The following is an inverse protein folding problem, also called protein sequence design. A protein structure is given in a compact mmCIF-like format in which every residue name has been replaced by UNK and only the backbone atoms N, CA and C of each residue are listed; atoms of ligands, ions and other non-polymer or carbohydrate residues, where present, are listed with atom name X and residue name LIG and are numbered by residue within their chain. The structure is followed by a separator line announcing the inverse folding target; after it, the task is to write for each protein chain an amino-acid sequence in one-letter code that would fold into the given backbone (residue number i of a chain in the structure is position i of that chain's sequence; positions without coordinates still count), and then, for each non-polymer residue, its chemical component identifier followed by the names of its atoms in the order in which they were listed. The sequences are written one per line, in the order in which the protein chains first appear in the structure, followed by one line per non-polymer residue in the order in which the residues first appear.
data_IF_168314583820
#
_entry.id   IF_168314583820
#
_cell.length_a   1.000
_cell.length_b   1.000
_cell.length_c   1.000
_cell.angle_alpha   90.00
_cell.angle_beta   90.00
_cell.angle_gamma   90.00
#
_symmetry.space_group_name_H-M   'P 1'
#
loop_
_entity.id
_entity.type
_entity.pdbx_description
1 polymer ?
#
# COMPACT_ATOMS: atom_id res chain seq x y z
N UNK A 1 -2.03 -2.33 8.47
CA UNK A 1 -0.96 -2.05 7.27
C UNK A 1 0.27 -2.70 8.14
N UNK A 2 0.64 -3.32 7.54
CA UNK A 2 2.30 -3.53 7.99
C UNK A 2 3.37 -2.79 7.90
N UNK A 3 4.04 -2.36 8.54
CA UNK A 3 4.96 -1.32 8.78
C UNK A 3 6.00 -1.01 7.38
N UNK A 4 6.38 -2.41 6.71
CA UNK A 4 7.07 -2.76 5.83
C UNK A 4 6.19 -2.45 4.46
N UNK A 5 4.91 -2.74 4.72
CA UNK A 5 4.04 -2.51 2.78
C UNK A 5 3.84 -0.65 2.93
N UNK A 6 3.63 0.15 4.38
CA UNK A 6 3.49 1.32 3.90
C UNK A 6 5.16 2.10 3.64
N UNK A 7 6.04 1.44 4.25
CA UNK A 7 7.80 1.84 3.67
C UNK A 7 7.63 1.59 2.35
N UNK A 8 7.28 0.49 1.41
CA UNK A 8 6.96 0.22 0.32
C UNK A 8 6.37 1.43 -0.45
N UNK A 9 5.01 1.80 -0.10
CA UNK A 9 3.99 2.56 -1.03
C UNK A 9 4.84 3.95 -0.72
N UNK A 10 5.35 4.22 0.35
CA UNK A 10 6.06 5.52 0.74
C UNK A 10 7.30 6.35 -0.68
N UNK A 11 7.65 4.87 -0.83
CA UNK A 11 9.22 4.72 -1.82
C UNK A 11 8.36 4.88 -2.81
N UNK A 12 7.24 4.49 -3.23
CA UNK A 12 6.65 4.36 -4.74
C UNK A 12 6.11 5.87 -5.31
N UNK A 13 5.53 6.34 -4.08
CA UNK A 13 4.80 7.75 -4.32
C UNK A 13 6.54 8.49 -4.57
N UNK A 14 7.37 8.09 -4.23
CA UNK A 14 8.79 9.51 -4.22
C UNK A 14 9.08 9.04 -5.40
N UNK A 15 9.08 7.56 -5.96
CA UNK A 15 9.38 6.90 -7.34
C UNK A 15 9.12 7.64 -8.59
N UNK A 16 7.31 7.90 -8.15
CA UNK A 16 6.23 8.90 -8.96
C UNK A 16 7.18 10.30 -9.39
N UNK A 17 7.23 10.79 -7.83
CA UNK A 17 7.84 12.15 -7.83
C UNK A 17 8.59 12.57 -8.53
N UNK A 18 9.98 11.85 -8.46
CA UNK A 18 11.42 11.46 -9.41
C UNK A 18 11.03 11.50 -10.37
N UNK A 19 10.32 10.30 -10.97
CA UNK A 19 10.11 10.31 -12.88
C UNK A 19 9.26 11.50 -13.39
N UNK A 20 7.92 11.80 -12.10
CA UNK A 20 8.20 13.20 -13.60
C UNK A 20 8.68 14.08 -13.09
N UNK A 21 9.48 14.39 -11.98
CA UNK A 21 10.61 15.58 -12.24
C UNK A 21 11.78 15.43 -13.25
N UNK A 22 11.87 14.75 -13.55
CA UNK A 22 13.31 14.21 -14.71
C UNK A 22 12.68 14.85 -16.01
N UNK A 23 13.58 15.36 -16.53
CA UNK A 23 13.58 15.85 -18.00
C UNK A 23 14.59 15.12 -19.02
N UNK A 24 14.31 13.41 -19.98
CA UNK A 24 13.04 13.36 -20.27
C UNK A 24 12.24 12.45 -19.20
N UNK A 25 10.90 12.89 -19.30
CA UNK A 25 9.88 11.97 -18.49
C UNK A 25 10.11 10.26 -18.76
N UNK A 26 10.35 9.67 -17.56
CA UNK A 26 10.84 8.14 -18.15
C UNK A 26 9.10 7.23 -17.61
N UNK A 27 8.74 7.23 -19.06
CA UNK A 27 7.22 6.41 -18.91
C UNK A 27 7.29 5.27 -18.08
N UNK A 28 8.47 4.52 -18.45
CA UNK A 28 8.59 3.05 -18.15
C UNK A 28 8.90 3.09 -16.32
N UNK A 29 9.58 3.83 -15.67
CA UNK A 29 9.86 4.11 -14.34
C UNK A 29 8.48 4.54 -13.56
N UNK A 30 7.53 5.43 -14.02
CA UNK A 30 6.17 5.62 -14.00
C UNK A 30 5.06 4.46 -13.60
N UNK A 31 5.04 4.34 -15.01
CA UNK A 31 3.83 3.02 -15.16
C UNK A 31 4.70 1.19 -13.78
N UNK A 32 5.71 1.31 -13.90
CA UNK A 32 6.54 -0.15 -12.88
C UNK A 32 6.22 0.98 -11.57
N UNK A 33 6.01 1.83 -10.95
CA UNK A 33 5.84 2.36 -9.89
C UNK A 33 4.16 2.76 -9.51
N UNK A 34 3.56 2.67 -10.59
CA UNK A 34 1.69 2.42 -10.53
C UNK A 34 1.59 0.98 -10.10
N UNK A 35 2.29 0.11 -11.25
CA UNK A 35 2.02 -0.77 -11.16
C UNK A 35 2.17 -1.81 -9.65
N UNK A 36 3.40 -1.41 -9.03
CA UNK A 36 3.64 -1.47 -7.90
C UNK A 36 2.89 -1.54 -6.69
N UNK A 37 2.09 -0.40 -6.76
CA UNK A 37 1.34 0.59 -5.66
C UNK A 37 0.06 0.16 -5.28
N UNK A 38 -0.35 -0.77 -7.10
CA UNK A 38 -1.46 -1.25 -6.95
C UNK A 38 -1.36 -2.73 -6.24
N UNK A 39 -0.39 -3.41 -6.52
CA UNK A 39 -0.10 -4.73 -5.91
C UNK A 39 -0.08 -4.74 -4.22
N UNK A 40 0.79 -3.62 -3.90
CA UNK A 40 0.78 -3.69 -2.46
C UNK A 40 -0.33 -3.40 -2.06
N UNK A 41 -1.60 -2.37 -2.43
CA UNK A 41 -2.59 -1.73 -2.26
C UNK A 41 -3.36 -3.03 -1.93
N UNK A 42 -3.96 -3.88 -2.64
CA UNK A 42 -4.69 -5.53 -2.85
C UNK A 42 -3.85 -6.24 -1.94
N UNK A 43 -3.02 -6.35 -1.59
CA UNK A 43 -2.44 -7.22 -0.69
C UNK A 43 -2.43 -6.57 0.72
N UNK A 44 -2.09 -5.56 0.80
CA UNK A 44 -2.78 -4.88 2.41
C UNK A 44 -4.30 -4.69 2.72
N UNK A 45 -4.92 -4.76 1.70
CA UNK A 45 -6.50 -4.76 1.30
C UNK A 45 -6.91 -5.60 1.95
N UNK A 46 -6.22 -6.85 1.54
CA UNK A 46 -6.73 -8.45 2.08
C UNK A 46 -6.31 -8.46 3.45
N UNK A 47 -5.31 -8.60 3.50
CA UNK A 47 -4.41 -8.86 5.30
C UNK A 47 -5.31 -7.64 6.19
N UNK A 48 -5.86 -6.28 5.71
CA UNK A 48 -6.68 -5.49 6.43
C UNK A 48 -8.18 -6.08 6.96
N UNK A 49 -8.31 -6.95 5.62
CA UNK A 49 -9.90 -7.09 6.09
C UNK A 49 -10.19 -7.73 7.19
N UNK A 50 -9.13 -8.91 7.09
CA UNK A 50 -9.11 -10.03 8.20
C UNK A 50 -8.95 -9.69 9.02
N UNK A 51 -8.07 -8.58 9.48
CA UNK A 51 -7.61 -8.07 10.88
C UNK A 51 -9.10 -7.48 11.35
N UNK A 52 -9.64 -6.52 10.57
CA UNK A 52 -10.82 -6.08 11.12
C UNK A 52 -12.02 -6.49 11.53
N UNK A 53 -12.31 -7.81 11.43
CA UNK A 53 -13.12 -8.87 11.48
C UNK A 53 -13.05 -9.50 12.18
N UNK A 54 -11.36 -9.34 12.85
CA UNK A 54 -11.14 -10.00 14.15
C UNK A 54 -11.12 -9.06 15.18
N UNK A 55 -11.08 -8.12 15.34
CA UNK A 55 -10.89 -7.08 16.10
C UNK A 55 -12.15 -6.85 16.52
N UNK A 56 -13.42 -7.16 15.54
CA UNK A 56 -14.80 -6.95 16.04
C UNK A 56 -15.13 -7.66 16.27
N UNK A 57 -14.84 -9.07 16.16
CA UNK A 57 -15.09 -10.27 17.12
C UNK A 57 -14.88 -10.24 18.38
N UNK A 58 -13.53 -9.85 18.63
CA UNK A 58 -12.69 -9.70 20.16
C UNK A 58 -13.38 -8.89 20.90
N UNK A 59 -13.85 -7.61 20.44
CA UNK A 59 -14.61 -6.67 21.31
C UNK A 59 -15.92 -7.22 21.61
N UNK A 60 -16.69 -8.10 20.96
CA UNK A 60 -17.72 -8.81 20.98
C UNK A 60 -17.74 -9.66 22.34
N UNK A 61 -16.78 -10.52 22.17
CA UNK A 61 -16.42 -11.18 23.25
C UNK A 61 -15.95 -10.71 24.66
N UNK A 62 -15.00 -9.52 24.48
CA UNK A 62 -14.95 -9.11 25.98
C UNK A 62 -16.03 -7.96 26.71
N UNK A 63 -17.37 -7.76 26.30
CA UNK A 63 -18.57 -7.39 26.15
C UNK A 63 -19.19 -8.33 26.81
N UNK A 64 -19.27 -9.50 26.60
CA UNK A 64 -19.87 -10.62 27.10
C UNK A 64 -19.61 -11.21 28.95
#
# INVERSE_FOLDING_TARGET
MDKYLLIILMFMIAGMIIAITREPFIPGLFYAMLGGAIIIIIYGSMKNRREHNEKRRENRRSKK
#
